data_IF_451677061420
#
_entry.id   IF_451677061420
#
_cell.length_a   1.000
_cell.length_b   1.000
_cell.length_c   1.000
_cell.angle_alpha   90.00
_cell.angle_beta   90.00
_cell.angle_gamma   90.00
#
_symmetry.space_group_name_H-M   'P 1'
#
loop_
_entity.id
_entity.type
_entity.pdbx_description
1 polymer ?
#
# COMPACT_ATOMS: atom_id res chain seq x y z
N UNK A 1 10.06 13.45 -4.39
CA UNK A 1 9.24 12.43 -3.49
C UNK A 1 9.59 11.13 -2.97
N UNK A 2 8.85 10.39 -2.07
CA UNK A 2 9.61 8.86 -1.76
C UNK A 2 8.55 8.45 -2.99
N UNK A 3 9.56 7.71 -3.36
CA UNK A 3 8.85 5.93 -4.40
C UNK A 3 8.18 5.14 -3.68
N UNK A 4 7.07 5.30 -3.47
CA UNK A 4 5.73 4.77 -2.61
C UNK A 4 5.45 2.87 -3.71
N UNK A 5 5.56 2.87 -4.86
CA UNK A 5 5.45 1.92 -5.86
C UNK A 5 6.28 1.89 -6.56
N UNK A 6 7.12 0.66 -6.80
CA UNK A 6 8.18 0.66 -7.64
C UNK A 6 8.12 -0.82 -8.71
N UNK A 7 8.40 -1.07 -9.74
CA UNK A 7 8.65 -2.42 -10.72
C UNK A 7 9.72 -3.32 -10.02
N UNK A 8 10.43 -3.99 -9.66
CA UNK A 8 11.10 -4.69 -8.80
C UNK A 8 11.10 -5.82 -9.42
N UNK A 9 12.25 -6.83 -9.35
CA UNK A 9 12.45 -8.47 -9.18
C UNK A 9 12.06 -9.22 -8.37
N UNK A 10 11.60 -10.50 -8.75
CA UNK A 10 11.27 -11.62 -7.14
C UNK A 10 12.95 -11.97 -7.06
N UNK A 11 13.71 -11.98 -6.32
CA UNK A 11 15.07 -12.52 -5.96
C UNK A 11 14.93 -13.78 -5.33
N UNK A 12 13.74 -14.37 -4.80
CA UNK A 12 14.17 -15.41 -4.16
C UNK A 12 12.07 -15.58 -4.00
N UNK A 13 11.87 -16.93 -3.37
CA UNK A 13 10.44 -17.74 -2.92
C UNK A 13 10.88 -18.56 -1.67
N UNK A 14 10.32 -18.51 -0.87
CA UNK A 14 10.29 -19.48 0.08
C UNK A 14 9.56 -19.81 0.92
N UNK A 15 9.13 -21.22 0.97
CA UNK A 15 7.38 -21.85 1.45
C UNK A 15 7.69 -21.07 2.92
N UNK A 16 6.63 -20.78 3.28
CA UNK A 16 6.67 -20.72 4.71
C UNK A 16 6.45 -21.73 5.34
N UNK A 17 7.04 -22.51 6.75
CA UNK A 17 6.50 -23.59 7.23
C UNK A 17 5.27 -23.44 7.70
N UNK A 18 4.30 -24.77 8.14
CA UNK A 18 2.89 -24.73 8.12
C UNK A 18 2.02 -23.99 7.61
N UNK A 19 2.14 -23.40 6.27
CA UNK A 19 1.71 -22.51 5.24
C UNK A 19 1.49 -23.30 3.94
N UNK A 20 0.08 -23.46 3.43
CA UNK A 20 -0.21 -24.09 2.37
C UNK A 20 -0.24 -23.05 1.04
N UNK A 21 -0.81 -21.90 1.51
CA UNK A 21 -1.96 -21.28 0.99
C UNK A 21 -0.43 -19.64 0.16
N UNK A 22 0.08 -19.67 1.04
CA UNK A 22 1.09 -18.60 1.11
C UNK A 22 2.46 -18.88 1.16
N UNK A 23 3.21 -18.04 0.61
CA UNK A 23 4.53 -18.06 0.93
C UNK A 23 5.22 -16.64 0.67
N UNK A 24 6.79 -16.53 0.76
CA UNK A 24 7.61 -15.80 0.96
C UNK A 24 8.41 -14.98 0.13
N UNK A 25 8.13 -14.00 -0.85
CA UNK A 25 8.88 -13.19 -1.85
C UNK A 25 9.66 -12.10 -1.12
N UNK A 26 10.74 -12.43 -1.79
CA UNK A 26 12.19 -11.42 -1.53
C UNK A 26 12.31 -10.38 -2.30
N UNK A 27 12.81 -9.36 -2.35
CA UNK A 27 12.67 -8.41 -2.94
C UNK A 27 13.64 -6.85 -2.45
N UNK A 28 14.56 -6.73 -3.22
CA UNK A 28 15.64 -5.69 -2.60
C UNK A 28 16.28 -5.74 -1.19
N UNK A 29 15.81 -7.38 -0.52
CA UNK A 29 16.10 -7.22 1.19
C UNK A 29 14.90 -7.31 1.71
N UNK A 30 13.76 -7.13 1.35
CA UNK A 30 12.42 -7.16 2.14
C UNK A 30 12.06 -8.67 1.87
N UNK A 31 11.40 -9.28 2.79
CA UNK A 31 10.44 -10.20 2.82
C UNK A 31 8.79 -9.84 2.75
N UNK A 32 8.23 -9.99 1.47
CA UNK A 32 7.13 -10.12 1.75
C UNK A 32 5.80 -11.24 1.53
N UNK A 33 5.27 -11.88 2.70
CA UNK A 33 4.26 -12.55 1.98
C UNK A 33 3.25 -12.85 0.97
N UNK A 34 3.51 -13.54 -0.33
CA UNK A 34 2.76 -13.84 -1.46
C UNK A 34 1.47 -14.84 -1.37
N UNK A 35 0.29 -14.39 -1.93
CA UNK A 35 -0.13 -15.75 -2.33
C UNK A 35 -0.08 -17.09 -2.93
N UNK A 36 -0.08 -17.91 -2.97
CA UNK A 36 0.89 -19.06 -3.81
C UNK A 36 -0.25 -19.27 -5.29
N UNK A 37 -1.48 -19.08 -5.01
CA UNK A 37 -2.44 -18.85 -5.99
C UNK A 37 -2.13 -17.64 -7.26
N UNK A 38 -1.40 -16.57 -6.88
CA UNK A 38 -0.53 -15.34 -7.51
C UNK A 38 0.06 -16.55 -8.96
N UNK A 39 0.78 -17.84 -8.58
CA UNK A 39 2.05 -18.16 -9.22
C UNK A 39 2.99 -17.26 -9.48
N UNK A 40 3.80 -16.55 -8.51
CA UNK A 40 4.65 -16.22 -8.59
C UNK A 40 6.22 -16.82 -8.79
N UNK A 41 7.41 -16.48 -9.57
CA UNK A 41 8.63 -17.49 -9.81
C UNK A 41 9.76 -16.28 -9.54
N UNK A 42 10.91 -16.76 -9.24
CA UNK A 42 11.55 -15.62 -9.35
C UNK A 42 12.28 -15.33 -10.54
N UNK A 43 12.85 -14.31 -10.45
CA UNK A 43 12.63 -13.15 -11.73
C UNK A 43 11.75 -13.07 -12.34
N UNK A 44 10.54 -12.43 -11.54
CA UNK A 44 9.13 -12.09 -11.66
C UNK A 44 9.14 -11.34 -11.94
N UNK A 45 9.10 -9.91 -12.57
CA UNK A 45 8.71 -8.56 -12.65
C UNK A 45 7.62 -8.58 -12.07
N UNK A 46 7.71 -7.80 -10.64
CA UNK A 46 6.26 -7.17 -9.90
C UNK A 46 5.95 -5.60 -9.74
N UNK A 47 4.77 -5.06 -9.23
CA UNK A 47 4.98 -3.71 -8.63
C UNK A 47 5.15 -4.18 -6.54
N UNK A 48 6.18 -3.69 -6.55
CA UNK A 48 6.69 -3.48 -5.05
C UNK A 48 5.59 -1.95 -4.69
N UNK A 49 4.81 -2.43 -3.57
CA UNK A 49 4.32 -1.45 -2.60
C UNK A 49 5.33 -1.10 -1.37
N UNK A 50 5.60 0.03 -1.14
CA UNK A 50 6.30 0.08 0.18
C UNK A 50 5.44 0.28 1.30
N UNK A 51 5.70 -0.17 2.60
CA UNK A 51 4.84 0.14 3.82
C UNK A 51 4.79 1.63 3.91
N UNK A 52 3.75 2.18 4.47
CA UNK A 52 2.83 3.30 4.26
C UNK A 52 2.55 4.22 3.14
N UNK A 53 2.15 3.28 2.57
CA UNK A 53 1.68 3.32 1.21
C UNK A 53 -0.22 3.29 1.59
N UNK A 54 -0.80 4.37 1.06
CA UNK A 54 -2.60 3.97 0.76
C UNK A 54 -3.06 4.02 -0.19
N UNK A 55 -3.46 2.78 -0.56
CA UNK A 55 -3.66 2.06 -2.35
C UNK A 55 -5.11 2.88 -1.83
N UNK A 56 -5.50 3.00 -3.65
CA UNK A 56 -7.19 3.70 -3.63
C UNK A 56 -8.27 2.57 -3.12
N UNK A 57 -9.50 3.15 -3.14
CA UNK A 57 -10.45 2.26 -2.89
C UNK A 57 -11.37 1.55 -3.40
N UNK A 58 -10.36 0.70 -4.23
CA UNK A 58 -11.04 -0.34 -5.66
C UNK A 58 -11.68 -1.33 -5.25
N UNK A 59 -11.92 -2.22 -6.05
CA UNK A 59 -12.26 -3.68 -5.76
C UNK A 59 -11.23 -4.77 -5.80
N UNK A 60 -10.10 -4.03 -6.48
CA UNK A 60 -8.87 -5.22 -6.84
C UNK A 60 -8.08 -4.72 -5.44
N UNK A 61 -8.61 -3.70 -4.46
CA UNK A 61 -7.80 -3.59 -3.14
C UNK A 61 -8.62 -4.22 -2.01
N UNK A 62 -9.53 -4.43 -2.03
CA UNK A 62 -10.38 -4.72 -1.20
C UNK A 62 -10.29 -5.77 0.40
N UNK A 63 -9.32 -6.72 0.17
CA UNK A 63 -8.52 -7.20 0.53
C UNK A 63 -7.67 -6.60 1.68
N UNK A 64 -7.47 -4.96 1.30
CA UNK A 64 -6.89 -4.01 2.32
C UNK A 64 -8.01 -3.21 3.30
N UNK A 65 -9.31 -3.43 3.14
CA UNK A 65 -9.77 -3.07 3.42
C UNK A 65 -10.03 -2.57 5.20
N UNK A 66 -9.54 -3.80 5.95
CA UNK A 66 -9.11 -4.39 7.23
C UNK A 66 -8.60 -3.75 7.83
N UNK A 67 -7.66 -2.86 6.83
CA UNK A 67 -6.35 -1.92 7.23
C UNK A 67 -6.46 -0.14 6.47
N UNK A 68 -7.91 -0.01 6.11
CA UNK A 68 -8.09 0.80 5.45
C UNK A 68 -7.37 1.41 4.52
N UNK A 69 -7.14 0.18 3.63
CA UNK A 69 -6.25 0.47 2.00
C UNK A 69 -4.49 0.68 2.41
N UNK A 70 -4.71 0.89 4.00
CA UNK A 70 -2.78 1.02 4.31
C UNK A 70 -1.80 -0.09 4.36
N UNK A 71 -0.83 -0.19 3.23
CA UNK A 71 0.06 -0.97 3.49
C UNK A 71 0.75 -0.87 4.62
N UNK A 72 0.87 -1.67 5.26
CA UNK A 72 1.73 -1.54 6.48
C UNK A 72 2.40 -2.94 6.80
N UNK A 73 3.21 -3.16 7.87
CA UNK A 73 4.20 -4.16 8.32
C UNK A 73 3.16 -5.14 8.82
N UNK A 74 3.07 -6.43 8.62
CA UNK A 74 2.31 -8.05 8.91
C UNK A 74 3.10 -8.30 9.48
N UNK A 75 2.44 -9.58 10.08
CA UNK A 75 3.51 -11.28 10.69
C UNK A 75 2.41 -11.92 10.38
N UNK A 76 2.43 -12.96 9.46
CA UNK A 76 1.80 -13.95 8.80
C UNK A 76 2.34 -15.29 9.83
N UNK A 77 1.93 -16.23 10.06
CA UNK A 77 2.74 -17.40 10.60
C UNK A 77 3.85 -17.40 11.49
N UNK A 78 4.01 -16.31 11.49
CA UNK A 78 5.77 -16.19 12.02
C UNK A 78 6.27 -15.02 11.08
N UNK A 79 5.57 -15.17 10.07
CA UNK A 79 6.70 -14.79 8.98
C UNK A 79 6.51 -12.83 9.04
N UNK A 80 7.58 -12.37 9.00
CA UNK A 80 7.30 -10.74 8.93
C UNK A 80 7.08 -10.00 7.11
N UNK A 81 6.39 -9.75 7.52
CA UNK A 81 5.53 -8.87 5.69
C UNK A 81 6.11 -7.64 5.64
N UNK A 82 7.13 -6.72 4.60
CA UNK A 82 6.94 -4.85 4.59
C UNK A 82 7.05 -5.06 3.26
N UNK A 83 5.44 -4.44 2.71
CA UNK A 83 5.31 -3.90 2.01
C UNK A 83 4.05 -5.34 1.28
N UNK A 84 3.53 -4.87 0.27
CA UNK A 84 3.14 -5.64 -0.76
C UNK A 84 3.15 -6.19 -2.30
N UNK A 85 3.45 -7.01 -2.98
CA UNK A 85 3.86 -7.35 -3.91
C UNK A 85 2.18 -7.10 -4.96
N UNK A 86 2.17 -6.93 -5.85
CA UNK A 86 1.41 -7.31 -7.15
C UNK A 86 1.80 -7.09 -8.56
N UNK A 87 1.05 -8.44 -9.37
CA UNK A 87 1.42 -8.63 -10.51
C UNK A 87 1.62 -7.21 -11.63
N UNK A 88 2.16 -7.37 -12.44
CA UNK A 88 2.43 -6.04 -13.75
C UNK A 88 0.78 -6.06 -14.50
N UNK A 89 0.11 -6.95 -14.26
CA UNK A 89 -1.47 -6.58 -14.64
C UNK A 89 -2.80 -5.71 -14.10
N UNK A 90 -1.64 -4.96 -12.85
CA UNK A 90 -2.85 -3.87 -12.26
C UNK A 90 -2.48 -2.56 -13.18
N UNK A 91 -1.27 -2.61 -13.77
CA UNK A 91 -0.66 -1.48 -14.46
C UNK A 91 -1.14 -1.31 -15.56
N UNK A 92 -1.93 0.10 -16.64
CA UNK A 92 -2.35 0.20 -17.66
C UNK A 92 -1.03 -0.60 -18.33
N UNK A 93 -1.77 -1.24 -19.98
CA UNK A 93 -0.81 -1.82 -20.77
C UNK A 93 0.10 -0.51 -21.42
N UNK A 94 1.61 -1.48 -21.00
CA UNK A 94 2.88 -0.55 -21.17
C UNK A 94 3.41 -1.14 -20.96
N UNK A 95 5.30 -0.93 -21.66
CA UNK A 95 6.26 -1.46 -21.44
C UNK A 95 6.94 -0.50 -19.60
N UNK A 96 7.36 -1.48 -18.84
CA UNK A 96 7.88 -0.73 -17.56
C UNK A 96 9.15 -1.21 -17.42
N UNK A 97 9.99 -0.56 -16.70
CA UNK A 97 11.27 -0.68 -16.35
C UNK A 97 11.59 -1.13 -15.22
N UNK A 98 12.48 -1.75 -14.92
CA UNK A 98 13.09 -1.98 -13.71
C UNK A 98 12.78 -0.79 -12.61
N UNK A 99 13.05 -0.72 -11.37
CA UNK A 99 13.22 0.82 -10.96
C UNK A 99 12.50 1.90 -11.02
N UNK A 100 11.16 1.71 -12.26
CA UNK A 100 9.78 2.87 -12.81
C UNK A 100 9.87 3.18 -11.55
N UNK A 101 9.42 4.02 -11.16
CA UNK A 101 8.00 4.91 -10.39
C UNK A 101 6.65 4.30 -10.99
N UNK A 102 5.97 3.94 -10.72
CA UNK A 102 4.26 4.11 -10.68
C UNK A 102 3.48 4.32 -9.85
N UNK A 103 3.88 4.96 -8.53
CA UNK A 103 2.88 5.46 -7.54
C UNK A 103 1.77 6.14 -7.96
N UNK A 104 2.35 7.35 -9.19
CA UNK A 104 0.79 8.32 -9.76
C UNK A 104 0.02 7.42 -10.44
N UNK A 105 0.53 6.83 -11.44
CA UNK A 105 0.11 5.45 -12.50
C UNK A 105 -1.77 4.95 -11.15
N UNK A 106 -0.88 4.57 -10.05
CA UNK A 106 -1.59 3.38 -9.18
C UNK A 106 -2.53 4.31 -8.12
N UNK A 107 -2.26 5.62 -8.20
CA UNK A 107 -3.38 6.52 -7.73
C UNK A 107 -2.49 6.38 -6.11
N UNK A 108 -1.65 5.71 -5.71
CA UNK A 108 -1.08 5.77 -4.47
C UNK A 108 -0.89 6.90 -3.46
N UNK A 109 -1.10 7.12 -2.32
CA UNK A 109 -0.57 8.54 -1.89
C UNK A 109 -0.19 7.89 -0.82
N UNK A 110 0.92 8.51 0.12
CA UNK A 110 1.72 8.64 1.44
C UNK A 110 0.61 8.43 2.30
N UNK A 111 0.56 7.47 3.08
CA UNK A 111 -0.17 7.40 4.61
C UNK A 111 0.93 8.31 5.46
N UNK A 112 0.16 8.81 6.02
CA UNK A 112 0.53 9.81 7.52
C UNK A 112 -0.25 10.02 8.60
N UNK A 113 0.12 8.88 9.70
CA UNK A 113 -1.23 9.09 10.84
C UNK A 113 -1.24 10.36 11.39
N UNK A 114 -0.41 10.93 12.02
CA UNK A 114 -0.30 12.22 12.25
C UNK A 114 -1.33 13.35 11.52
N UNK A 115 -1.28 13.66 9.85
CA UNK A 115 -1.76 13.92 9.00
C UNK A 115 -3.32 13.60 9.50
N UNK A 116 -4.02 12.25 9.34
CA UNK A 116 -5.31 11.65 9.52
C UNK A 116 -5.73 11.96 10.55
N UNK A 117 -4.95 11.77 12.16
CA UNK A 117 -5.40 12.58 13.33
C UNK A 117 -5.48 13.84 13.86
N UNK A 118 -5.17 14.68 12.84
CA UNK A 118 -5.18 16.06 12.76
C UNK A 118 -6.38 16.23 11.85
N UNK A 119 -6.64 15.59 10.89
CA UNK A 119 -7.67 15.79 9.83
C UNK A 119 -9.25 15.37 10.45
N UNK A 120 -9.11 14.20 11.31
CA UNK A 120 -10.08 13.57 12.09
C UNK A 120 -10.55 14.89 13.39
N UNK A 121 -9.58 15.42 13.96
CA UNK A 121 -9.95 16.51 15.08
C UNK A 121 -10.31 17.87 14.54
N UNK A 122 -9.70 18.15 13.43
CA UNK A 122 -10.62 19.31 12.60
C UNK A 122 -11.75 19.03 11.99
N UNK A 123 -12.15 17.65 11.67
CA UNK A 123 -13.67 17.77 10.71
C UNK A 123 -14.86 17.53 12.49
N UNK A 124 -14.26 16.82 13.54
CA UNK A 124 -14.89 17.16 14.40
C UNK A 124 -15.38 18.23 15.57
N UNK A 125 -14.16 19.34 15.11
CA UNK A 125 -14.41 20.30 15.76
C UNK A 125 -15.14 21.14 15.05
N UNK A 126 -15.09 21.31 13.13
CA UNK A 126 -16.30 22.00 12.19
C UNK A 126 -17.42 21.32 12.86
N UNK A 127 -17.82 20.26 12.77
CA UNK A 127 -19.04 19.44 13.53
C UNK A 127 -19.58 20.31 14.52
N UNK A 128 -19.02 20.19 15.44
CA UNK A 128 -19.07 20.52 16.81
C UNK A 128 -19.47 22.36 16.88
N UNK A 129 -18.41 23.05 16.10
CA UNK A 129 -19.11 24.36 16.16
C UNK A 129 -20.29 24.89 15.46
N UNK A 130 -21.24 25.80 16.12
CA UNK A 130 -22.34 26.05 15.81
C UNK A 130 -22.32 27.48 15.79
N UNK A 131 -21.07 28.44 15.65
CA UNK A 131 -20.78 29.76 15.66
C UNK A 131 -20.78 29.66 13.74
N UNK A 132 -21.68 31.08 13.25
CA UNK A 132 -21.73 31.16 11.92
C UNK A 132 -20.24 31.55 11.24
N UNK A 133 -20.00 32.46 11.86
CA UNK A 133 -18.49 33.20 11.89
C UNK A 133 -17.32 32.48 11.43
N UNK A 134 -17.31 31.55 12.97
CA UNK A 134 -16.14 30.80 12.88
C UNK A 134 -16.32 29.19 11.99
N UNK A 135 -17.64 28.61 11.47
CA UNK A 135 -17.92 28.14 9.59
C UNK A 135 -17.67 28.83 8.66
N UNK A 136 -17.70 30.20 8.79
CA UNK A 136 -17.01 31.33 7.42
C UNK A 136 -15.75 31.04 7.60
N UNK A 137 -14.79 31.05 8.44
CA UNK A 137 -13.73 31.09 8.13
C UNK A 137 -13.07 30.10 8.13
N UNK A 138 -13.16 28.88 8.91
CA UNK A 138 -13.06 27.58 8.63
C UNK A 138 -13.43 26.79 7.08
N UNK A 139 -13.79 27.92 6.32
CA UNK A 139 -13.46 27.70 4.61
C UNK A 139 -12.78 28.45 4.05
N UNK A 140 -11.93 29.23 4.67
CA UNK A 140 -11.19 29.47 3.89
C UNK A 140 -9.01 29.21 4.49
N UNK A 141 -9.29 27.98 5.38
CA UNK A 141 -8.53 27.48 6.16
C UNK A 141 -7.63 26.36 4.88
N UNK A 142 -6.32 26.51 4.10
CA UNK A 142 -5.52 26.18 3.43
C UNK A 142 -4.64 25.38 3.67
#
# INVERSE_FOLDING_TARGET
MRKLATIREIAEIKPIPDADRIEVARIDGWEVVVSKKDNFHVGDRVVYVEIDSKMPETPEYEFLKSRKYVVKTIVMRGQVSQGLVMPLSILPVGEYKLGQDVTDVLGIIKYDPQLEEENAVFEENRKKTRNPVVKFLMRYAW
#
